data_IF_392606056884
#
_entry.id   IF_392606056884
#
_cell.length_a   1.000
_cell.length_b   1.000
_cell.length_c   1.000
_cell.angle_alpha   90.00
_cell.angle_beta   90.00
_cell.angle_gamma   90.00
#
_symmetry.space_group_name_H-M   'P 1'
#
loop_
_entity.id
_entity.type
_entity.pdbx_description
1 polymer ?
#
# COMPACT_ATOMS: atom_id res chain seq x y z
N UNK A 1 -12.69 21.54 -21.00
CA UNK A 1 -11.17 21.87 -20.36
C UNK A 1 -11.90 20.61 -18.88
N UNK A 2 -11.29 19.85 -19.05
CA UNK A 2 -11.77 18.95 -17.50
C UNK A 2 -10.23 18.54 -16.95
N UNK A 3 -10.48 19.72 -15.56
CA UNK A 3 -9.62 20.06 -14.71
C UNK A 3 -9.70 18.57 -14.58
N UNK A 4 -7.94 17.59 -14.24
CA UNK A 4 -7.87 16.61 -13.54
C UNK A 4 -7.42 16.77 -12.19
N UNK A 5 -8.24 16.68 -11.28
CA UNK A 5 -7.84 16.15 -9.62
C UNK A 5 -6.92 15.66 -9.42
N UNK A 6 -5.45 15.27 -9.07
CA UNK A 6 -5.06 14.52 -8.82
C UNK A 6 -5.38 14.51 -7.52
N UNK A 7 -5.60 13.66 -6.78
CA UNK A 7 -6.01 13.23 -5.29
C UNK A 7 -4.81 12.88 -4.70
N UNK A 8 -4.30 13.75 -3.59
CA UNK A 8 -3.16 13.29 -2.52
C UNK A 8 -3.78 12.51 -1.26
N UNK A 9 -3.67 11.67 -1.21
CA UNK A 9 -4.34 10.76 -0.01
C UNK A 9 -3.22 11.17 1.08
N UNK A 10 -3.68 12.14 1.88
CA UNK A 10 -3.39 12.68 3.07
C UNK A 10 -3.35 11.30 4.04
N UNK A 11 -2.41 10.41 4.66
CA UNK A 11 -3.07 9.35 6.09
C UNK A 11 -2.90 10.54 7.19
N UNK A 12 -3.47 10.52 7.64
CA UNK A 12 -3.17 10.90 9.12
C UNK A 12 -3.66 9.83 10.31
N UNK A 13 -2.77 8.61 10.48
CA UNK A 13 -3.48 7.68 11.52
C UNK A 13 -3.41 8.49 12.99
N UNK A 14 -4.65 8.80 13.51
CA UNK A 14 -5.19 9.34 14.76
C UNK A 14 -5.33 8.36 15.74
N UNK A 15 -4.59 7.98 16.60
CA UNK A 15 -5.27 7.12 17.75
C UNK A 15 -5.59 7.64 18.52
N UNK A 16 -7.06 7.60 19.03
CA UNK A 16 -7.87 8.20 19.77
C UNK A 16 -7.58 6.71 21.56
N UNK A 17 -7.43 7.22 22.32
CA UNK A 17 -7.71 6.63 23.50
C UNK A 17 -8.91 7.38 23.57
N UNK A 18 -9.22 5.76 24.66
CA UNK A 18 -10.37 5.59 24.87
C UNK A 18 -11.16 6.65 25.19
N UNK A 19 -12.40 7.90 24.72
CA UNK A 19 -13.20 7.96 25.41
C UNK A 19 -14.74 7.71 25.56
N UNK A 20 -15.03 7.46 27.01
CA UNK A 20 -15.84 6.71 27.73
C UNK A 20 -16.96 7.02 26.63
N UNK A 21 -17.33 6.23 25.30
CA UNK A 21 -18.60 6.32 24.52
C UNK A 21 -19.65 5.04 24.76
N UNK A 22 -20.71 5.16 25.83
CA UNK A 22 -21.28 4.13 26.12
C UNK A 22 -22.17 3.52 25.04
N UNK A 23 -21.91 3.97 23.84
CA UNK A 23 -23.21 3.25 22.70
C UNK A 23 -22.35 2.72 21.67
N UNK A 24 -21.04 1.69 21.93
CA UNK A 24 -21.17 1.12 21.02
C UNK A 24 -21.91 -0.11 21.45
N UNK A 25 -22.47 -0.42 19.97
CA UNK A 25 -23.52 -2.49 20.24
C UNK A 25 -22.69 -3.70 20.54
N UNK A 26 -22.63 -3.55 21.53
CA UNK A 26 -21.89 -5.34 22.11
C UNK A 26 -21.62 -5.99 21.17
N UNK A 27 -20.80 -6.64 20.15
CA UNK A 27 -20.06 -7.79 19.73
C UNK A 27 -20.32 -8.53 20.40
N UNK A 28 -21.00 -10.22 20.43
CA UNK A 28 -21.30 -11.56 21.19
C UNK A 28 -19.95 -12.08 20.52
N UNK A 29 -19.07 -11.98 21.73
CA UNK A 29 -17.74 -12.36 21.81
C UNK A 29 -18.18 -13.96 21.73
N UNK A 30 -16.91 -14.73 20.51
CA UNK A 30 -16.62 -15.89 19.71
C UNK A 30 -15.57 -16.86 20.73
N UNK A 31 -16.10 -17.55 21.26
CA UNK A 31 -15.43 -18.64 22.46
C UNK A 31 -13.89 -19.19 22.11
N UNK A 32 -13.24 -18.79 21.12
CA UNK A 32 -11.71 -18.57 20.79
C UNK A 32 -10.78 -18.35 20.69
N UNK A 33 -11.06 -16.84 20.90
CA UNK A 33 -10.32 -16.05 20.99
C UNK A 33 -11.00 -14.81 22.05
N UNK A 34 -10.90 -15.39 23.33
CA UNK A 34 -11.48 -14.08 23.96
C UNK A 34 -9.84 -13.16 24.64
N UNK A 35 -9.98 -11.78 23.43
CA UNK A 35 -9.43 -10.88 24.25
C UNK A 35 -9.53 -9.63 24.80
N UNK A 36 -9.75 -9.86 25.82
CA UNK A 36 -10.08 -9.19 27.21
C UNK A 36 -9.14 -8.01 26.67
N UNK A 37 -9.35 -6.89 26.05
CA UNK A 37 -8.26 -5.44 25.84
C UNK A 37 -8.73 -4.84 24.39
N UNK A 38 -8.54 -3.36 24.88
CA UNK A 38 -8.77 -2.45 24.12
C UNK A 38 -9.71 -2.85 22.77
N UNK A 39 -10.89 -2.42 22.28
CA UNK A 39 -11.21 -2.25 20.85
C UNK A 39 -10.66 -1.74 20.08
N UNK A 40 -10.05 -1.77 18.87
CA UNK A 40 -8.44 -0.92 18.10
C UNK A 40 -9.35 -0.10 17.33
N UNK A 41 -9.20 1.21 17.49
CA UNK A 41 -10.04 1.85 16.50
C UNK A 41 -8.60 2.75 15.50
N UNK A 42 -8.42 2.10 14.35
CA UNK A 42 -8.02 3.07 13.39
C UNK A 42 -8.66 4.09 12.56
N UNK A 43 -8.38 4.96 12.52
CA UNK A 43 -9.30 6.40 12.07
C UNK A 43 -8.14 6.90 10.69
N UNK A 44 -8.82 6.95 9.41
CA UNK A 44 -8.05 7.68 8.28
C UNK A 44 -9.07 8.52 8.10
N UNK A 45 -8.47 10.07 8.07
CA UNK A 45 -9.08 11.11 7.35
C UNK A 45 -9.16 10.82 5.92
N UNK A 46 -9.98 10.92 5.51
CA UNK A 46 -10.40 10.81 3.30
C UNK A 46 -11.15 12.26 3.50
N UNK A 47 -11.00 12.37 2.53
CA UNK A 47 -11.34 13.69 1.63
C UNK A 47 -12.77 12.91 1.32
N UNK A 48 -14.15 13.44 0.80
CA UNK A 48 -15.49 13.38 0.79
C UNK A 48 -15.14 12.51 -0.38
N UNK A 49 -15.19 10.55 -0.53
CA UNK A 49 -15.29 10.40 -2.31
C UNK A 49 -17.05 9.73 -2.20
N UNK A 50 -17.69 9.53 -2.99
CA UNK A 50 -18.84 9.14 -3.81
C UNK A 50 -19.05 7.93 -3.44
N UNK A 51 -18.10 7.13 -2.92
CA UNK A 51 -18.35 5.50 -2.04
C UNK A 51 -18.66 5.44 -1.06
N UNK A 52 -18.65 4.05 -0.51
CA UNK A 52 -18.30 3.99 0.81
C UNK A 52 -17.30 2.13 0.59
N UNK A 53 -17.05 1.51 1.67
CA UNK A 53 -16.07 0.42 2.04
C UNK A 53 -16.78 -0.70 2.48
N UNK A 54 -16.98 -1.49 0.93
CA UNK A 54 -18.04 -3.14 1.40
C UNK A 54 -16.48 -3.72 2.48
N UNK A 55 -16.61 -5.13 1.86
CA UNK A 55 -16.03 -5.89 2.74
C UNK A 55 -14.57 -5.08 2.74
N UNK A 56 -13.96 -5.35 4.23
CA UNK A 56 -13.23 -4.43 4.77
C UNK A 56 -11.99 -6.09 5.72
N UNK A 57 -10.78 -5.90 4.62
CA UNK A 57 -10.09 -6.72 5.84
C UNK A 57 -8.23 -6.78 6.00
N UNK A 58 -7.83 -6.36 7.23
CA UNK A 58 -6.25 -5.79 7.39
C UNK A 58 -5.66 -7.55 7.31
N UNK A 59 -4.48 -7.54 6.60
CA UNK A 59 -3.53 -8.31 6.61
C UNK A 59 -2.27 -7.65 7.30
N UNK A 60 -1.98 -8.79 8.63
CA UNK A 60 -1.31 -8.38 9.87
C UNK A 60 -0.36 -9.32 10.21
N UNK A 61 0.94 -9.15 9.89
CA UNK A 61 2.05 -9.92 10.49
C UNK A 61 2.18 -9.65 12.23
N UNK A 62 2.33 -10.82 11.84
CA UNK A 62 2.42 -11.44 14.00
C UNK A 62 3.59 -11.61 14.32
N UNK A 63 3.89 -11.12 15.76
CA UNK A 63 5.37 -10.91 16.36
C UNK A 63 5.79 -12.20 16.08
N UNK A 64 5.36 -13.82 15.70
CA UNK A 64 6.12 -14.60 15.58
C UNK A 64 6.26 -14.78 13.90
N UNK A 65 5.94 -13.80 13.01
CA UNK A 65 6.18 -14.22 11.57
C UNK A 65 4.80 -14.31 10.92
N UNK A 66 4.18 -14.96 11.15
CA UNK A 66 3.20 -15.36 10.25
C UNK A 66 2.11 -14.08 9.95
N UNK A 67 1.13 -14.21 9.05
CA UNK A 67 0.49 -13.58 8.57
C UNK A 67 -1.18 -13.76 8.83
N UNK A 68 -2.02 -13.15 9.50
CA UNK A 68 -3.21 -13.38 9.75
C UNK A 68 -4.03 -12.51 9.28
N UNK A 69 -5.32 -12.74 9.08
CA UNK A 69 -6.39 -11.42 8.57
C UNK A 69 -7.25 -10.94 9.69
N UNK A 70 -7.85 -10.03 9.43
CA UNK A 70 -8.71 -9.50 10.47
C UNK A 70 -9.54 -8.62 9.95
N UNK A 71 -10.91 -9.46 9.81
CA UNK A 71 -11.83 -8.23 8.96
C UNK A 71 -12.67 -6.99 9.68
N UNK A 72 -12.60 -6.16 9.02
CA UNK A 72 -13.24 -4.52 9.74
C UNK A 72 -14.42 -4.38 9.01
N UNK A 73 -15.02 -3.16 10.37
CA UNK A 73 -16.19 -2.23 9.77
C UNK A 73 -15.08 -1.39 9.55
N UNK A 74 -16.15 -0.43 8.79
CA UNK A 74 -16.01 1.11 8.26
C UNK A 74 -17.21 2.04 8.96
N UNK A 75 -16.90 2.74 9.86
CA UNK A 75 -17.91 4.05 10.15
C UNK A 75 -17.42 5.28 9.46
N UNK A 76 -18.70 5.76 8.88
CA UNK A 76 -18.27 7.53 8.33
C UNK A 76 -18.54 8.36 9.63
N UNK A 77 -17.20 9.07 9.80
CA UNK A 77 -17.64 10.38 10.38
C UNK A 77 -17.24 11.53 9.86
N UNK A 78 -17.75 12.46 10.15
CA UNK A 78 -17.79 13.92 9.50
C UNK A 78 -16.31 14.28 8.59
N UNK A 79 -15.81 13.82 7.32
CA UNK A 79 -14.58 14.16 7.06
C UNK A 79 -13.11 12.62 7.57
N UNK A 80 -14.03 11.72 8.48
CA UNK A 80 -13.24 11.09 8.65
C UNK A 80 -13.61 9.71 8.30
N UNK A 81 -13.02 8.71 8.27
CA UNK A 81 -13.17 7.25 8.04
C UNK A 81 -12.83 6.23 9.44
N UNK A 82 -13.97 5.61 10.05
CA UNK A 82 -13.39 4.56 11.08
C UNK A 82 -13.01 3.14 10.65
N UNK A 83 -12.44 2.59 11.22
CA UNK A 83 -12.12 1.31 10.56
C UNK A 83 -11.81 0.23 12.12
N UNK A 84 -12.76 -0.27 12.12
CA UNK A 84 -12.85 -1.09 13.71
C UNK A 84 -12.53 -2.76 13.39
N UNK A 85 -11.51 -3.11 13.48
CA UNK A 85 -11.24 -4.67 13.66
C UNK A 85 -12.23 -5.79 14.39
N UNK A 86 -13.00 -6.60 13.76
CA UNK A 86 -14.38 -7.69 14.54
C UNK A 86 -13.92 -8.26 15.69
N UNK A 87 -11.90 -8.40 15.65
CA UNK A 87 -11.32 -9.06 16.63
C UNK A 87 -10.30 -8.82 17.05
N UNK A 88 -9.96 -8.60 18.20
CA UNK A 88 -8.54 -7.55 18.70
C UNK A 88 -7.63 -8.40 18.47
N UNK A 89 -6.33 -8.19 19.01
CA UNK A 89 -4.78 -8.35 19.14
C UNK A 89 -4.97 -8.36 20.57
N UNK A 90 -3.83 -9.91 20.43
CA UNK A 90 -2.73 -10.07 21.45
C UNK A 90 -1.97 -9.22 22.43
N UNK A 91 -1.74 -8.68 23.52
CA UNK A 91 -0.45 -7.83 23.08
C UNK A 91 0.97 -8.45 22.22
N UNK A 92 1.32 -7.28 22.14
CA UNK A 92 2.24 -7.45 21.16
C UNK A 92 3.11 -6.89 20.11
N UNK A 93 3.88 -6.63 19.41
CA UNK A 93 4.39 -6.31 18.19
C UNK A 93 4.18 -6.47 16.86
N UNK A 94 3.12 -5.55 16.59
CA UNK A 94 2.60 -6.34 15.15
C UNK A 94 2.98 -5.54 13.95
N UNK A 95 2.68 -6.02 12.68
CA UNK A 95 2.92 -5.03 11.41
C UNK A 95 1.70 -5.22 10.67
N UNK A 96 1.30 -3.74 10.76
CA UNK A 96 0.33 -4.10 9.49
C UNK A 96 0.55 -3.51 8.27
N UNK A 97 0.07 -4.88 7.38
CA UNK A 97 0.83 -4.98 5.60
C UNK A 97 0.11 -4.04 5.01
N UNK A 98 -0.97 -4.12 4.40
CA UNK A 98 -2.25 -3.83 4.11
C UNK A 98 -3.52 -4.00 4.47
N UNK A 99 -4.67 -2.91 3.57
CA UNK A 99 -6.03 -3.53 3.89
C UNK A 99 -6.50 -3.59 2.89
N UNK A 100 -7.25 -4.55 2.45
CA UNK A 100 -8.28 -4.88 1.36
C UNK A 100 -9.82 -4.49 1.45
N UNK A 101 -10.16 -4.08 0.82
CA UNK A 101 -11.53 -3.43 0.56
C UNK A 101 -12.40 -3.58 -0.96
N UNK A 102 -13.96 -3.66 -0.68
CA UNK A 102 -14.70 -3.76 -1.63
C UNK A 102 -15.15 -2.48 -1.95
N UNK A 103 -15.61 -1.47 -3.21
CA UNK A 103 -15.83 -0.35 -3.38
C UNK A 103 -17.43 -0.64 -3.45
N UNK A 104 -18.31 -0.13 -2.26
CA UNK A 104 -19.98 0.11 -2.62
C UNK A 104 -20.20 1.45 -3.36
N UNK A 105 -20.70 1.31 -4.36
CA UNK A 105 -21.35 2.97 -4.83
C UNK A 105 -22.36 2.94 -5.82
N UNK A 106 -23.53 3.97 -6.23
CA UNK A 106 -24.51 4.12 -7.09
C UNK A 106 -23.71 4.26 -8.72
N UNK A 107 -22.37 4.05 -8.69
CA UNK A 107 -21.82 4.34 -10.09
C UNK A 107 -21.04 2.73 -10.19
N UNK A 108 -21.90 2.46 -11.16
CA UNK A 108 -22.15 0.85 -11.82
C UNK A 108 -20.48 0.62 -12.29
N UNK A 109 -19.91 1.57 -12.80
CA UNK A 109 -18.46 1.20 -13.52
C UNK A 109 -17.51 0.85 -11.91
N UNK A 110 -17.68 1.58 -10.75
CA UNK A 110 -16.69 1.18 -9.53
C UNK A 110 -17.13 0.71 -8.44
N UNK A 111 -18.62 0.10 -8.93
CA UNK A 111 -19.51 -0.73 -7.73
C UNK A 111 -18.84 -1.67 -7.76
N UNK A 112 -18.26 -2.86 -6.89
CA UNK A 112 -17.91 -4.14 -6.19
C UNK A 112 -16.78 -4.25 -6.68
N UNK A 113 -15.72 -3.41 -7.16
CA UNK A 113 -14.11 -3.78 -7.44
C UNK A 113 -13.65 -3.83 -6.06
N UNK A 114 -12.82 -4.56 -6.39
CA UNK A 114 -11.22 -4.65 -5.20
C UNK A 114 -10.54 -3.75 -4.87
N UNK A 115 -9.77 -3.11 -4.11
CA UNK A 115 -8.66 -2.43 -4.16
C UNK A 115 -8.20 -2.93 -3.03
N UNK A 116 -7.32 -2.50 -2.55
CA UNK A 116 -6.20 -2.29 -1.09
C UNK A 116 -5.68 -0.61 -0.99
N UNK A 117 -5.13 -0.83 0.01
CA UNK A 117 -4.52 -0.10 0.78
C UNK A 117 -2.84 -0.46 1.59
N UNK A 118 -1.65 -0.12 0.37
CA UNK A 118 -0.41 -0.86 1.59
C UNK A 118 -0.50 0.22 3.22
N UNK A 119 0.21 -0.34 4.07
CA UNK A 119 0.23 0.47 5.45
C UNK A 119 1.85 0.49 5.49
N UNK A 120 2.48 -0.79 5.75
CA UNK A 120 3.85 -1.19 6.06
C UNK A 120 4.06 -0.55 7.17
N UNK A 121 3.09 -0.37 8.32
CA UNK A 121 3.31 0.42 9.46
C UNK A 121 3.48 -0.35 11.11
N UNK A 122 4.62 -0.65 12.16
CA UNK A 122 4.44 -1.19 12.87
C UNK A 122 3.42 -0.48 14.13
N UNK A 123 2.72 -1.46 14.81
CA UNK A 123 1.80 -0.94 16.43
C UNK A 123 2.45 -1.87 17.04
N UNK A 124 2.02 -1.70 18.76
CA UNK A 124 1.89 -2.47 19.39
C UNK A 124 0.69 -2.21 20.30
N UNK A 125 0.21 -2.91 20.58
CA UNK A 125 -1.01 -4.13 21.50
C UNK A 125 -0.22 -4.14 22.52
N UNK A 126 -0.73 -3.35 23.63
CA UNK A 126 -1.00 -3.71 25.40
C UNK A 126 -1.97 -3.31 25.97
N UNK A 127 -1.75 -3.23 27.57
CA UNK A 127 -2.98 -2.56 28.32
C UNK A 127 -3.56 -1.44 28.27
N UNK A 128 -2.36 -0.78 27.91
CA UNK A 128 -3.17 0.79 27.87
C UNK A 128 -3.51 0.98 26.18
N UNK A 129 -3.82 0.04 25.53
CA UNK A 129 -4.00 0.13 23.93
C UNK A 129 -3.36 -0.05 22.78
N UNK A 130 -3.04 0.82 21.44
CA UNK A 130 -2.33 0.46 20.49
C UNK A 130 -1.62 1.79 20.34
N UNK A 131 -0.30 1.33 20.10
CA UNK A 131 0.17 2.68 19.99
C UNK A 131 0.93 2.04 18.27
N UNK A 132 0.82 3.11 17.05
CA UNK A 132 1.54 3.25 15.77
C UNK A 132 2.88 4.12 15.98
N UNK A 133 3.89 3.95 15.18
CA UNK A 133 5.06 4.31 14.91
C UNK A 133 4.71 5.21 14.00
N UNK A 134 5.66 6.33 13.97
CA UNK A 134 5.34 7.60 13.77
C UNK A 134 6.44 8.06 12.51
N UNK A 135 7.16 7.11 11.98
CA UNK A 135 8.20 7.54 10.85
C UNK A 135 7.90 7.18 9.89
N UNK A 136 6.21 7.88 9.20
CA UNK A 136 6.24 7.59 7.72
C UNK A 136 6.47 8.92 7.15
N UNK A 137 7.17 8.71 6.10
CA UNK A 137 7.46 10.16 5.26
C UNK A 137 6.43 10.28 4.37
N UNK A 138 6.09 11.74 4.85
CA UNK A 138 4.67 12.11 4.17
C UNK A 138 4.91 12.40 2.46
N UNK A 139 5.99 12.86 2.36
CA UNK A 139 6.68 13.11 0.27
C UNK A 139 6.41 12.22 -0.09
N UNK A 140 6.65 11.01 0.61
CA UNK A 140 6.84 9.21 -0.20
C UNK A 140 5.14 8.53 -0.26
N UNK A 141 4.79 8.55 1.52
CA UNK A 141 3.50 8.21 1.86
C UNK A 141 3.79 6.36 2.28
N UNK A 142 5.34 6.40 2.66
CA UNK A 142 5.43 5.12 3.18
C UNK A 142 6.39 5.40 4.41
N UNK A 143 6.08 4.00 5.20
CA UNK A 143 6.68 4.09 6.73
C UNK A 143 8.17 3.80 6.27
N UNK A 144 8.95 3.83 6.73
CA UNK A 144 10.75 4.06 7.32
C UNK A 144 11.34 5.33 6.86
N UNK A 145 12.56 5.19 6.97
CA UNK A 145 13.35 6.32 6.73
C UNK A 145 14.14 6.02 5.55
N UNK A 146 13.55 5.21 4.36
CA UNK A 146 14.53 4.91 2.93
C UNK A 146 16.12 4.77 3.04
N UNK A 147 16.39 4.49 4.20
CA UNK A 147 18.19 4.06 4.61
C UNK A 147 18.28 2.69 4.91
N UNK A 148 19.58 2.21 4.70
CA UNK A 148 19.84 0.60 4.60
C UNK A 148 19.33 -0.12 5.91
N UNK A 149 19.49 1.09 7.20
CA UNK A 149 18.47 0.43 8.43
C UNK A 149 17.30 0.38 8.89
N UNK A 150 16.75 1.45 7.93
CA UNK A 150 15.19 1.73 7.82
C UNK A 150 14.38 1.63 7.10
N UNK A 151 14.69 1.04 5.81
CA UNK A 151 14.13 1.32 4.25
C UNK A 151 12.67 1.22 4.24
N UNK A 152 12.38 2.33 3.36
CA UNK A 152 10.70 2.14 3.28
C UNK A 152 10.28 0.93 2.55
N UNK A 153 9.09 0.76 3.30
CA UNK A 153 8.36 -0.05 3.54
C UNK A 153 7.58 -1.22 2.20
N UNK A 154 6.98 -1.94 1.42
CA UNK A 154 6.47 -2.02 0.26
C UNK A 154 5.95 -3.08 1.06
N UNK A 155 4.25 -3.15 1.19
CA UNK A 155 3.47 -4.27 1.39
C UNK A 155 2.20 -4.60 0.32
N UNK A 156 2.31 -3.30 -0.55
CA UNK A 156 1.13 -3.80 -1.57
C UNK A 156 1.71 -2.87 -3.52
N UNK A 157 0.59 -3.19 -3.76
CA UNK A 157 0.49 -2.72 -4.98
C UNK A 157 0.88 -1.34 -5.54
N UNK A 158 0.13 -0.60 -4.40
CA UNK A 158 -0.18 0.94 -4.17
C UNK A 158 1.30 1.53 -3.87
N UNK A 159 2.12 0.90 -2.61
CA UNK A 159 3.20 1.11 -2.24
C UNK A 159 4.10 1.03 -3.91
N UNK A 160 4.38 0.40 -4.18
CA UNK A 160 5.23 0.33 -5.35
C UNK A 160 4.70 1.45 -6.47
N UNK A 161 3.82 1.44 -6.60
CA UNK A 161 3.26 2.82 -7.40
C UNK A 161 3.80 4.48 -6.70
N UNK A 162 4.17 4.23 -5.71
CA UNK A 162 4.53 5.27 -4.69
C UNK A 162 5.70 5.49 -5.09
N UNK A 163 6.59 4.38 -5.46
CA UNK A 163 7.98 4.94 -5.77
C UNK A 163 8.12 5.79 -7.01
N UNK A 164 7.32 5.20 -8.53
CA UNK A 164 7.08 5.84 -9.13
C UNK A 164 6.87 7.30 -9.09
N UNK A 165 6.16 7.77 -8.06
CA UNK A 165 5.26 8.74 -8.14
C UNK A 165 6.02 10.10 -7.04
N UNK A 166 7.69 9.11 -6.56
CA UNK A 166 8.22 9.42 -5.53
C UNK A 166 9.54 10.16 -6.84
N UNK A 167 9.54 9.57 -7.53
CA UNK A 167 10.32 9.20 -8.77
C UNK A 167 9.95 10.61 -10.02
N UNK A 168 8.49 10.60 -10.37
CA UNK A 168 8.52 11.87 -10.77
C UNK A 168 8.29 12.82 -10.26
N UNK A 169 7.84 12.65 -8.82
CA UNK A 169 7.41 14.29 -8.07
C UNK A 169 6.90 15.34 -8.77
N UNK A 170 6.35 15.66 -9.59
CA UNK A 170 5.37 16.48 -10.03
C UNK A 170 5.49 18.22 -9.53
N UNK A 171 5.00 17.86 -7.94
CA UNK A 171 4.43 18.42 -7.14
C UNK A 171 5.50 19.32 -6.28
N UNK A 172 7.35 19.12 -6.34
CA UNK A 172 8.05 19.26 -5.30
C UNK A 172 9.52 19.55 -6.10
N UNK A 173 9.60 19.79 -7.36
CA UNK A 173 10.59 20.08 -8.04
C UNK A 173 11.87 18.85 -8.12
N UNK A 174 11.20 17.57 -7.62
CA UNK A 174 12.88 17.26 -7.48
C UNK A 174 12.58 15.46 -7.23
N UNK A 175 13.57 14.91 -7.90
CA UNK A 175 13.17 13.27 -7.69
C UNK A 175 13.70 13.16 -5.99
N UNK A 176 12.92 12.49 -5.24
CA UNK A 176 13.15 12.32 -4.11
C UNK A 176 13.53 10.87 -3.75
N UNK A 177 14.04 10.21 -4.88
CA UNK A 177 14.62 8.74 -5.22
C UNK A 177 15.97 8.60 -5.21
N UNK A 178 17.05 8.59 -4.75
CA UNK A 178 18.29 8.82 -4.89
C UNK A 178 19.14 7.42 -4.77
N UNK A 179 20.56 7.50 -4.97
CA UNK A 179 21.39 6.29 -5.03
C UNK A 179 21.57 5.40 -3.70
N UNK A 180 20.87 6.29 -2.92
CA UNK A 180 21.14 6.00 -1.38
C UNK A 180 19.39 5.17 -0.72
N UNK A 181 18.91 5.43 -1.22
CA UNK A 181 17.08 5.39 -1.48
C UNK A 181 16.62 3.97 -1.01
N UNK A 182 16.60 3.18 0.09
CA UNK A 182 16.10 1.70 0.27
C UNK A 182 14.66 2.06 0.10
N UNK A 183 14.12 0.56 -0.39
CA UNK A 183 12.89 0.15 -0.08
C UNK A 183 13.47 -1.69 0.08
N UNK A 184 11.96 -1.96 1.11
CA UNK A 184 12.51 -3.37 1.65
C UNK A 184 10.76 -4.05 1.27
N UNK A 185 10.82 -4.80 0.12
CA UNK A 185 9.50 -5.44 0.58
C UNK A 185 9.04 -6.62 1.52
N UNK A 186 7.70 -6.63 2.14
CA UNK A 186 7.36 -7.30 3.61
C UNK A 186 6.74 -8.59 3.35
N UNK A 187 5.99 -8.46 1.89
CA UNK A 187 4.82 -9.72 2.38
C UNK A 187 5.38 -9.88 0.64
N UNK A 188 4.37 -11.12 0.04
CA UNK A 188 4.03 -11.36 -1.21
C UNK A 188 2.84 -10.43 -1.94
N UNK A 189 3.17 -9.77 -2.77
CA UNK A 189 2.63 -8.65 -3.67
C UNK A 189 1.92 -9.38 -4.56
N UNK A 190 0.44 -9.12 -4.54
CA UNK A 190 -0.46 -9.07 -5.58
C UNK A 190 -1.02 -8.18 -6.79
N UNK A 191 -0.78 -7.89 -8.35
CA UNK A 191 -1.21 -6.69 -9.13
C UNK A 191 -2.64 -7.05 -9.57
N UNK A 192 -3.12 -7.77 -8.97
CA UNK A 192 -4.66 -8.66 -9.82
C UNK A 192 -5.50 -7.44 -9.48
N UNK A 193 -5.89 -7.09 -8.48
CA UNK A 193 -6.37 -5.91 -8.22
C UNK A 193 -5.97 -4.56 -7.84
N UNK A 194 -4.52 -4.60 -9.09
CA UNK A 194 -4.08 -2.74 -8.65
C UNK A 194 -4.96 -2.18 -9.99
N UNK A 195 -5.35 -1.32 -9.15
CA UNK A 195 -6.14 -0.12 -10.32
C UNK A 195 -5.99 1.45 -9.76
N UNK A 196 -4.97 0.98 -11.11
CA UNK A 196 -4.60 2.42 -11.31
C UNK A 196 -4.88 3.61 -11.74
N UNK A 197 -5.97 4.38 -11.15
CA UNK A 197 -6.32 5.62 -11.90
C UNK A 197 -5.77 6.29 -12.71
N UNK A 198 -4.73 6.07 -12.50
CA UNK A 198 -3.91 7.50 -13.90
C UNK A 198 -3.18 6.46 -14.78
N UNK A 199 -3.51 5.13 -14.50
CA UNK A 199 -3.11 4.08 -15.82
C UNK A 199 -4.32 4.07 -16.68
N UNK A 200 -3.90 3.73 -18.31
CA UNK A 200 -5.25 3.86 -19.30
C UNK A 200 -4.91 2.04 -19.47
N UNK A 201 -6.44 1.59 -19.10
CA UNK A 201 -6.87 -0.10 -19.26
C UNK A 201 -5.90 -0.88 -17.87
N UNK A 202 -6.06 -0.31 -16.71
CA UNK A 202 -5.47 -0.74 -15.69
C UNK A 202 -4.11 -1.99 -15.98
N UNK A 203 -3.26 -0.97 -16.91
CA UNK A 203 -2.10 -1.59 -16.93
C UNK A 203 -0.45 -1.23 -15.79
N UNK A 204 0.01 -1.92 -15.73
CA UNK A 204 1.20 -1.13 -14.62
C UNK A 204 1.92 0.09 -15.05
N UNK A 205 2.22 1.23 -14.36
CA UNK A 205 3.10 2.01 -15.12
C UNK A 205 4.66 1.54 -14.16
N UNK A 206 5.28 1.24 -15.26
CA UNK A 206 7.20 1.06 -14.46
C UNK A 206 7.74 1.47 -14.07
N UNK A 207 8.48 1.51 -12.77
CA UNK A 207 9.16 2.10 -11.86
C UNK A 207 10.36 2.57 -12.58
N UNK A 208 10.96 3.80 -13.00
CA UNK A 208 11.61 3.99 -13.98
C UNK A 208 11.18 4.60 -15.17
N UNK A 209 10.44 5.94 -15.51
CA UNK A 209 9.86 5.81 -16.70
C UNK A 209 10.21 6.07 -17.90
N UNK A 210 11.18 6.90 -17.67
CA UNK A 210 12.62 7.12 -18.81
C UNK A 210 13.34 7.45 -18.24
N UNK A 211 14.49 7.55 -19.43
CA UNK A 211 15.97 7.96 -18.86
C UNK A 211 16.40 9.37 -18.46
N UNK A 212 15.34 10.30 -18.14
CA UNK A 212 15.47 11.36 -17.63
C UNK A 212 14.59 11.39 -15.89
N UNK A 213 14.06 9.95 -16.02
CA UNK A 213 13.53 9.66 -14.41
C UNK A 213 13.62 7.92 -14.52
N UNK A 214 14.69 7.84 -14.17
CA UNK A 214 15.29 6.77 -14.00
C UNK A 214 15.21 5.92 -12.30
N UNK A 215 14.90 4.65 -12.39
CA UNK A 215 14.87 4.45 -10.83
C UNK A 215 16.12 4.18 -10.73
N UNK A 216 17.17 5.00 -9.26
CA UNK A 216 18.12 4.44 -8.99
C UNK A 216 18.87 3.74 -7.63
N UNK A 217 17.73 3.59 -6.86
CA UNK A 217 18.08 3.35 -6.20
C UNK A 217 18.23 1.91 -5.63
N UNK A 218 17.67 1.19 -4.19
CA UNK A 218 18.26 0.08 -3.67
C UNK A 218 16.41 -0.82 -3.80
N UNK A 219 16.18 -1.72 -4.28
CA UNK A 219 15.61 -2.66 -4.02
C UNK A 219 15.22 -3.80 -3.56
N UNK A 220 15.18 -4.08 -1.93
CA UNK A 220 15.25 -5.91 -2.10
C UNK A 220 13.61 -6.91 -1.64
N UNK A 221 13.54 -7.25 -2.95
CA UNK A 221 12.05 -8.35 -2.78
C UNK A 221 12.21 -8.92 -1.64
N UNK A 222 13.25 -9.29 -0.50
CA UNK A 222 13.15 -9.74 0.67
C UNK A 222 13.04 -11.14 0.42
N UNK A 223 13.31 -11.78 -0.64
CA UNK A 223 12.63 -13.55 -1.00
C UNK A 223 11.10 -13.64 -1.65
N UNK A 224 10.10 -12.70 -0.99
CA UNK A 224 8.44 -12.37 -1.46
C UNK A 224 8.86 -12.04 -3.19
N UNK A 225 7.45 -12.66 -3.42
CA UNK A 225 7.11 -12.48 -5.04
C UNK A 225 6.07 -11.47 -5.13
N UNK A 226 5.99 -11.01 -6.25
CA UNK A 226 5.03 -10.16 -7.22
C UNK A 226 4.50 -10.92 -7.88
N UNK A 227 3.19 -10.99 -8.40
CA UNK A 227 2.42 -11.57 -8.84
C UNK A 227 1.62 -10.95 -9.85
N UNK A 228 0.67 -11.28 -10.26
CA UNK A 228 -0.47 -11.39 -11.69
C UNK A 228 -0.01 -9.38 -12.50
N UNK A 229 1.26 -9.54 -12.29
CA UNK A 229 1.71 -8.42 -13.40
C UNK A 229 1.23 -8.33 -14.78
N UNK A 230 0.74 -7.12 -14.95
CA UNK A 230 -0.29 -7.23 -16.20
C UNK A 230 0.32 -5.40 -16.94
N UNK A 231 0.55 -5.72 -18.01
CA UNK A 231 1.01 -4.50 -18.86
C UNK A 231 0.31 -5.08 -20.34
N UNK A 232 -0.38 -4.41 -20.41
CA UNK A 232 -1.43 -4.92 -22.26
C UNK A 232 -1.27 -4.05 -23.14
N UNK A 233 -0.17 -2.96 -23.19
CA UNK A 233 -0.49 -1.63 -24.43
C UNK A 233 0.71 -2.42 -25.39
N UNK A 234 -0.05 -2.67 -26.26
CA UNK A 234 0.35 -3.01 -27.88
C UNK A 234 0.89 -1.62 -28.35
N UNK A 235 1.10 -0.85 -28.17
CA UNK A 235 1.61 0.34 -28.33
C UNK A 235 2.92 0.50 -27.54
N UNK A 236 2.82 -0.05 -26.34
CA UNK A 236 4.17 0.67 -25.18
C UNK A 236 5.38 0.42 -25.76
N UNK A 237 6.45 1.21 -25.73
CA UNK A 237 7.70 1.06 -26.91
C UNK A 237 8.86 0.41 -25.39
N UNK A 238 7.88 -0.77 -24.82
CA UNK A 238 8.95 -1.72 -23.82
C UNK A 238 7.83 -1.75 -22.44
N UNK A 239 8.09 -3.13 -22.10
CA UNK A 239 7.30 -2.44 -20.65
C UNK A 239 8.08 -4.05 -19.56
N UNK A 240 8.26 -3.52 -18.45
CA UNK A 240 8.87 -4.24 -16.97
C UNK A 240 7.76 -3.30 -16.06
N UNK A 241 7.91 -4.20 -15.13
CA UNK A 241 7.85 -3.41 -13.29
C UNK A 241 8.88 -2.35 -13.26
N UNK A 242 10.48 -2.53 -13.69
CA UNK A 242 11.33 -1.17 -13.66
C UNK A 242 11.71 -1.29 -15.15
N UNK A 243 10.99 0.59 -15.56
CA UNK A 243 11.35 0.68 -17.05
C UNK A 243 13.24 0.44 -17.09
N UNK A 244 13.37 2.03 -16.68
CA UNK A 244 14.92 2.41 -16.75
C UNK A 244 15.58 2.68 -15.51
N UNK A 245 16.51 2.08 -15.47
CA UNK A 245 17.26 2.13 -14.17
C UNK A 245 18.54 2.57 -14.15
N UNK A 246 19.27 3.42 -13.18
CA UNK A 246 20.63 3.98 -13.28
C UNK A 246 21.10 3.58 -12.03
N UNK A 247 22.39 2.74 -12.07
CA UNK A 247 23.33 2.39 -10.75
C UNK A 247 22.19 2.21 -9.85
N UNK A 248 21.28 1.48 -10.42
CA UNK A 248 20.40 0.79 -9.04
C UNK A 248 20.91 -0.56 -8.66
N UNK A 249 20.41 -1.14 -7.62
CA UNK A 249 20.13 -2.38 -6.94
C UNK A 249 19.01 -2.85 -7.34
N UNK A 250 18.22 -4.29 -7.87
CA UNK A 250 17.03 -4.65 -7.47
C UNK A 250 17.87 -6.32 -7.05
N UNK A 251 17.16 -6.77 -5.64
CA UNK A 251 17.76 -7.86 -5.33
C UNK A 251 16.91 -8.93 -4.71
N UNK A 252 16.49 -10.16 -4.72
CA UNK A 252 16.10 -11.11 -3.80
C UNK A 252 14.40 -10.90 -4.54
N UNK A 253 14.22 -10.42 -5.85
CA UNK A 253 12.95 -10.33 -6.35
C UNK A 253 12.51 -11.32 -7.17
N UNK A 254 11.27 -11.68 -7.37
CA UNK A 254 10.75 -13.00 -7.57
C UNK A 254 9.46 -12.44 -8.51
N UNK A 255 9.24 -12.24 -9.51
CA UNK A 255 7.79 -12.19 -10.42
C UNK A 255 7.02 -13.76 -11.05
N UNK A 256 6.05 -13.73 -10.66
CA UNK A 256 5.30 -14.61 -11.32
C UNK A 256 3.78 -14.42 -11.89
N UNK A 257 3.67 -14.85 -12.81
CA UNK A 257 2.51 -14.97 -13.73
C UNK A 257 2.17 -13.24 -14.04
N UNK A 258 3.21 -13.22 -14.79
CA UNK A 258 3.50 -11.59 -15.32
C UNK A 258 3.00 -11.90 -17.22
N UNK A 259 2.12 -11.15 -17.53
CA UNK A 259 1.48 -11.36 -19.00
C UNK A 259 1.37 -9.79 -19.09
N UNK A 260 3.05 -9.15 -20.40
CA UNK A 260 3.51 -8.72 -20.88
C UNK A 260 3.16 -8.36 -22.01
N UNK A 261 2.74 -6.79 -23.04
CA UNK A 261 2.42 -7.33 -23.97
C UNK A 261 3.20 -5.43 -24.84
N UNK A 262 3.13 -5.38 -26.14
CA UNK A 262 4.29 -4.26 -26.21
C UNK A 262 5.01 -4.23 -27.32
N UNK A 263 5.75 -3.46 -27.92
CA UNK A 263 6.69 -3.19 -28.50
C UNK A 263 7.93 -3.04 -28.40
N UNK A 264 8.87 -3.50 -29.20
CA UNK A 264 10.39 -3.12 -28.67
C UNK A 264 10.92 -3.77 -27.37
N UNK A 265 11.51 -3.60 -25.77
CA UNK A 265 12.25 -4.23 -25.13
C UNK A 265 11.20 -4.42 -24.06
N UNK A 266 10.62 -6.05 -23.97
CA UNK A 266 9.79 -6.72 -22.98
C UNK A 266 10.80 -7.37 -22.31
N UNK A 267 10.29 -7.20 -20.67
CA UNK A 267 10.97 -7.98 -19.59
C UNK A 267 10.18 -8.15 -18.61
N UNK A 268 10.63 -9.10 -17.34
CA UNK A 268 9.53 -8.84 -15.88
C UNK A 268 9.90 -8.18 -15.63
N UNK A 269 11.49 -7.78 -15.42
CA UNK A 269 11.81 -7.08 -13.96
C UNK A 269 12.03 -5.52 -14.53
N UNK A 270 13.39 -5.45 -15.43
CA UNK A 270 14.31 -4.37 -15.75
C UNK A 270 13.94 -4.04 -17.30
N UNK A 271 13.73 -3.28 -17.92
CA UNK A 271 14.06 -2.93 -19.49
C UNK A 271 15.07 -2.61 -19.80
N UNK A 272 15.63 -1.39 -19.19
CA UNK A 272 16.84 -0.84 -20.29
C UNK A 272 18.10 -0.70 -18.36
N UNK A 273 18.85 -0.48 -18.49
CA UNK A 273 19.97 -0.30 -17.49
C UNK A 273 20.78 0.62 -18.31
N UNK A 274 21.22 1.93 -17.48
CA UNK A 274 22.94 2.56 -17.91
C UNK A 274 23.55 2.35 -17.18
N UNK A 275 24.73 2.29 -17.43
CA UNK A 275 26.19 2.11 -16.55
C UNK A 275 26.76 2.92 -16.22
#
# INVERSE_FOLDING_TARGET
MKTNYFFLLFFLLILMGCSDDKNIPDIPASTEDTYEGVHDLISFTKETEDFTYGDLTFHIKTPDGNIIQRKAKHRRLSGTSLFTMEKGLKEGKYQLLYMEYTIQSDCPDIDGRNGEFGMGCYITVSENGISTETNRDERIGLYGNGTPEDPYRITSADDLAKIQEAILNFHNNGNLVNSSTCFEQQNDISMANYNDQCSWEGNWYQIGLSASYPFTGYYDGNGYTIRDLKMLDKNAVGASLFGFVNQAIISNLTIEKATITGYGALSAIVRSEER
#
